data_IF_577946832392
#
_entry.id   IF_577946832392
#
_cell.length_a   1.000
_cell.length_b   1.000
_cell.length_c   1.000
_cell.angle_alpha   90.00
_cell.angle_beta   90.00
_cell.angle_gamma   90.00
#
_symmetry.space_group_name_H-M   'P 1'
#
loop_
_entity.id
_entity.type
_entity.pdbx_description
1 polymer ?
#
# COMPACT_ATOMS: atom_id res chain seq x y z
N UNK A 1 2.25 -10.22 9.09
CA UNK A 1 1.22 -10.65 8.25
C UNK A 1 1.15 -9.94 7.04
N UNK A 2 1.38 -8.14 6.71
CA UNK A 2 1.51 -7.77 5.77
C UNK A 2 2.78 -7.58 4.98
N UNK A 3 3.88 -8.39 5.46
CA UNK A 3 5.47 -8.33 5.24
C UNK A 3 5.55 -9.42 4.19
N UNK A 4 4.95 -10.44 4.03
CA UNK A 4 4.51 -11.98 2.97
C UNK A 4 4.41 -11.10 1.67
N UNK A 5 2.98 -10.37 1.74
CA UNK A 5 2.68 -9.64 0.55
C UNK A 5 3.71 -8.74 -0.22
N UNK A 6 4.46 -7.86 0.80
CA UNK A 6 5.49 -6.97 0.02
C UNK A 6 6.43 -7.69 -0.64
N UNK A 7 7.30 -8.78 -0.10
CA UNK A 7 8.11 -9.73 -0.64
C UNK A 7 7.39 -10.13 -1.80
N UNK A 8 6.52 -11.17 -2.00
CA UNK A 8 6.01 -11.66 -3.57
C UNK A 8 5.61 -10.63 -4.68
N UNK A 9 4.86 -9.01 -4.09
CA UNK A 9 5.14 -8.60 -4.98
C UNK A 9 6.30 -7.63 -5.49
N UNK A 10 7.04 -7.67 -4.78
CA UNK A 10 8.60 -7.42 -5.27
C UNK A 10 9.61 -8.20 -5.70
N UNK A 11 9.32 -9.98 -5.26
CA UNK A 11 10.19 -10.50 -6.06
C UNK A 11 9.42 -10.74 -7.50
N UNK A 12 8.08 -10.95 -7.80
CA UNK A 12 7.28 -10.87 -9.04
C UNK A 12 8.11 -9.54 -9.91
N UNK A 13 7.89 -8.78 -9.33
CA UNK A 13 8.41 -7.27 -10.27
C UNK A 13 9.56 -7.22 -10.32
N UNK A 14 10.77 -7.65 -9.75
CA UNK A 14 12.27 -8.10 -9.82
C UNK A 14 12.43 -9.19 -10.84
N UNK A 15 11.19 -10.22 -11.04
CA UNK A 15 11.77 -11.23 -12.23
C UNK A 15 11.01 -10.87 -13.17
N UNK A 16 9.95 -10.12 -13.45
CA UNK A 16 9.14 -9.67 -14.83
C UNK A 16 8.91 -8.08 -15.03
N UNK A 17 9.52 -7.45 -14.41
CA UNK A 17 9.86 -5.99 -14.80
C UNK A 17 8.03 -4.94 -14.47
N UNK A 18 7.25 -6.17 -14.06
CA UNK A 18 6.13 -5.78 -14.27
C UNK A 18 5.59 -5.66 -12.77
N UNK A 19 4.33 -5.33 -12.45
CA UNK A 19 3.73 -5.33 -11.24
C UNK A 19 2.83 -6.49 -11.80
N UNK A 20 2.14 -7.29 -10.39
CA UNK A 20 1.68 -8.41 -10.47
C UNK A 20 0.15 -7.85 -10.52
N UNK A 21 -0.60 -8.40 -11.68
CA UNK A 21 -1.76 -7.95 -11.84
C UNK A 21 -2.87 -8.03 -10.60
N UNK A 22 -2.77 -9.19 -10.20
CA UNK A 22 -3.94 -9.87 -8.91
C UNK A 22 -2.97 -10.55 -7.76
N UNK A 23 -3.46 -11.06 -6.66
CA UNK A 23 -2.97 -11.76 -5.67
C UNK A 23 -2.64 -13.40 -6.45
N UNK A 24 -3.07 -13.85 -7.51
CA UNK A 24 -2.71 -15.07 -7.67
C UNK A 24 -1.50 -14.66 -8.63
N UNK A 25 -1.05 -13.92 -9.33
CA UNK A 25 0.00 -13.27 -10.17
C UNK A 25 1.06 -13.47 -8.98
N UNK A 26 0.74 -12.35 -8.17
CA UNK A 26 1.89 -12.85 -7.18
C UNK A 26 2.63 -13.63 -5.85
N UNK A 27 1.62 -15.02 -6.39
CA UNK A 27 1.84 -15.86 -6.03
C UNK A 27 1.30 -15.87 -4.40
N UNK A 28 0.16 -15.12 -3.92
CA UNK A 28 -0.17 -15.09 -2.45
C UNK A 28 -1.42 -15.21 -2.84
N UNK A 29 -2.36 -15.64 -1.24
CA UNK A 29 -3.44 -16.39 -1.07
C UNK A 29 -4.67 -15.49 -1.48
N UNK A 30 -5.59 -16.01 -2.28
CA UNK A 30 -6.92 -15.09 -2.80
C UNK A 30 -7.41 -14.19 -1.38
N UNK A 31 -7.72 -12.82 -1.87
CA UNK A 31 -7.73 -12.02 -1.25
C UNK A 31 -8.54 -11.97 0.30
N UNK A 32 -9.82 -12.44 -0.06
CA UNK A 32 -10.46 -13.14 1.16
C UNK A 32 -10.26 -14.17 1.96
N UNK A 33 -8.92 -14.22 1.78
CA UNK A 33 -8.29 -15.09 2.57
C UNK A 33 -7.37 -15.00 3.21
N UNK A 34 -7.03 -13.73 3.18
CA UNK A 34 -5.96 -12.68 3.84
C UNK A 34 -6.52 -12.02 4.86
N UNK A 35 -6.94 -12.51 6.00
CA UNK A 35 -7.74 -11.71 7.41
C UNK A 35 -6.86 -11.70 8.34
N UNK A 36 -7.20 -11.08 9.38
CA UNK A 36 -6.57 -10.69 10.47
C UNK A 36 -7.82 -10.05 11.68
N UNK A 37 -7.37 -9.56 12.74
CA UNK A 37 -7.84 -9.10 13.84
C UNK A 37 -9.12 -7.86 13.57
N UNK A 38 -8.53 -7.18 12.66
CA UNK A 38 -8.97 -6.14 11.92
C UNK A 38 -8.99 -6.03 10.67
N UNK A 39 -8.99 -6.83 9.88
CA UNK A 39 -8.82 -6.67 8.52
C UNK A 39 -9.24 -7.55 7.84
N UNK A 40 -10.70 -7.13 7.00
CA UNK A 40 -11.43 -8.45 6.24
C UNK A 40 -10.52 -9.22 5.29
N UNK A 41 -9.88 -8.06 4.47
CA UNK A 41 -9.29 -8.33 3.01
C UNK A 41 -8.12 -7.80 2.86
N UNK A 42 -7.23 -8.63 2.07
CA UNK A 42 -6.10 -7.48 1.53
C UNK A 42 -5.98 -8.44 0.44
N UNK A 43 -5.98 -7.33 -0.93
CA UNK A 43 -5.95 -7.51 -2.59
C UNK A 43 -4.70 -6.52 -2.93
N UNK A 44 -4.50 -7.75 -3.40
CA UNK A 44 -3.10 -6.94 -4.59
C UNK A 44 -3.54 -6.59 -6.07
N UNK A 45 -3.67 -5.21 -6.26
CA UNK A 45 -3.97 -4.86 -7.96
C UNK A 45 -3.04 -4.26 -8.29
N UNK A 46 -2.34 -4.66 -9.47
CA UNK A 46 -1.48 -3.92 -10.65
C UNK A 46 -0.16 -3.46 -9.35
N UNK A 47 0.41 -4.36 -8.22
CA UNK A 47 1.26 -4.36 -7.64
C UNK A 47 1.10 -2.97 -6.11
N UNK A 48 -0.15 -3.00 -6.03
CA UNK A 48 -0.80 -1.73 -5.01
C UNK A 48 -1.75 -2.99 -4.19
N UNK A 49 -1.20 -2.83 -2.89
CA UNK A 49 -1.92 -3.56 -1.77
C UNK A 49 -2.78 -3.01 -0.88
N UNK A 50 -4.02 -3.40 -0.89
CA UNK A 50 -4.99 -2.31 -0.33
C UNK A 50 -5.52 -3.69 0.93
N UNK A 51 -5.83 -3.29 1.87
CA UNK A 51 -6.40 -3.43 2.70
C UNK A 51 -7.57 -3.23 3.43
N UNK A 52 -8.75 -3.90 3.17
CA UNK A 52 -9.44 -3.47 3.76
C UNK A 52 -10.01 -3.90 4.98
N UNK A 53 -10.72 -2.63 6.31
CA UNK A 53 -11.19 -3.11 7.88
C UNK A 53 -11.91 -4.07 7.79
N UNK A 54 -12.38 -4.52 9.03
CA UNK A 54 -13.39 -5.42 9.53
C UNK A 54 -15.04 -4.32 9.54
N UNK A 55 -16.03 -4.31 9.06
CA UNK A 55 -17.27 -3.74 9.88
C UNK A 55 -17.49 -4.11 10.80
N UNK A 56 -17.06 -4.76 11.57
CA UNK A 56 -17.16 -5.05 12.71
C UNK A 56 -16.26 -5.07 13.89
N UNK A 57 -16.27 -5.18 15.14
CA UNK A 57 -15.34 -4.91 16.50
C UNK A 57 -14.02 -4.38 15.94
N UNK A 58 -14.22 -3.23 15.18
CA UNK A 58 -13.70 -2.10 14.97
C UNK A 58 -14.50 -0.47 15.47
N UNK A 59 -12.92 0.10 15.41
CA UNK A 59 -14.16 1.44 15.62
C UNK A 59 -14.67 1.89 14.98
N UNK A 60 -15.74 2.63 14.72
CA UNK A 60 -16.83 3.36 14.19
C UNK A 60 -15.80 4.50 13.28
N UNK A 61 -14.22 5.28 13.40
CA UNK A 61 -14.41 5.60 12.50
C UNK A 61 -13.64 5.03 11.53
N UNK A 62 -12.87 4.11 11.38
CA UNK A 62 -12.15 2.75 10.51
C UNK A 62 -13.03 1.80 9.75
N UNK A 63 -14.21 1.67 10.23
CA UNK A 63 -15.13 0.21 10.01
C UNK A 63 -15.48 0.35 7.87
N UNK A 64 -15.31 -1.11 7.62
CA UNK A 64 -15.10 -0.83 6.29
C UNK A 64 -13.62 0.38 5.26
N UNK A 65 -13.37 1.03 6.04
CA UNK A 65 -12.08 1.89 5.52
C UNK A 65 -10.78 0.99 5.08
N UNK A 66 -9.81 1.81 4.20
CA UNK A 66 -9.13 0.77 3.26
C UNK A 66 -7.91 2.11 3.70
N UNK A 67 -6.66 1.22 3.50
CA UNK A 67 -5.23 1.74 3.46
C UNK A 67 -4.18 0.70 2.38
N UNK A 68 -3.36 1.96 1.46
CA UNK A 68 -2.28 0.82 0.23
C UNK A 68 -1.69 1.00 1.29
N UNK A 69 -0.66 0.02 0.50
CA UNK A 69 0.75 0.35 0.45
C UNK A 69 1.21 -0.80 -0.94
N UNK A 70 2.11 0.60 -1.37
CA UNK A 70 2.62 0.86 -2.87
C UNK A 70 3.91 1.08 -2.62
N UNK A 71 4.69 0.31 -3.56
CA UNK A 71 5.67 -0.01 -3.88
C UNK A 71 6.25 1.21 -5.44
N UNK A 72 7.58 1.92 -5.50
CA UNK A 72 7.93 2.65 -6.94
C UNK A 72 9.16 2.14 -6.62
N UNK A 73 9.66 1.63 -8.27
CA UNK A 73 10.78 1.17 -8.79
C UNK A 73 11.95 2.82 -8.41
N UNK A 74 13.38 2.45 -7.97
CA UNK A 74 14.53 3.04 -7.61
C UNK A 74 15.85 2.22 -8.02
N UNK A 75 16.43 2.77 -8.86
CA UNK A 75 17.74 2.51 -9.23
C UNK A 75 18.15 1.07 -8.82
N UNK A 76 17.12 -0.03 -9.55
CA UNK A 76 17.46 -1.61 -9.18
C UNK A 76 17.27 -2.29 -8.19
N UNK A 77 16.08 -1.26 -7.25
CA UNK A 77 15.40 -1.59 -6.20
C UNK A 77 13.61 -1.31 -5.88
N UNK A 78 13.15 -1.62 -5.21
CA UNK A 78 11.63 -0.69 -4.53
C UNK A 78 11.57 -0.08 -3.49
N UNK A 79 11.11 1.23 -3.57
CA UNK A 79 11.21 1.67 -2.18
C UNK A 79 9.76 1.69 -1.98
N UNK A 80 8.89 0.98 -0.72
CA UNK A 80 7.48 0.85 -0.20
C UNK A 80 6.89 2.05 0.06
N UNK A 81 5.96 2.30 0.09
CA UNK A 81 5.16 3.74 0.95
C UNK A 81 3.66 2.54 1.42
N UNK A 82 3.61 3.67 2.74
CA UNK A 82 2.21 3.34 3.00
C UNK A 82 1.03 4.30 3.54
N UNK A 83 0.19 4.03 3.13
CA UNK A 83 -0.84 5.80 3.15
C UNK A 83 -2.09 5.33 3.27
N UNK A 84 -2.81 6.57 2.64
CA UNK A 84 -4.36 6.08 2.18
C UNK A 84 -4.45 5.36 0.89
N UNK A 85 -5.42 5.13 0.63
CA UNK A 85 -6.05 4.27 -0.95
C UNK A 85 -5.29 4.94 -2.09
N UNK A 86 -4.55 4.13 -2.62
CA UNK A 86 -3.97 4.29 -3.91
C UNK A 86 -4.72 3.66 -4.91
N UNK A 87 -4.23 4.15 -6.31
CA UNK A 87 -4.74 3.32 -7.73
C UNK A 87 -3.53 3.60 -8.38
N UNK A 88 -2.76 2.49 -9.12
CA UNK A 88 -1.98 2.31 -10.32
C UNK A 88 -2.83 2.19 -11.56
N UNK A 89 -2.28 2.71 -12.63
CA UNK A 89 -3.07 2.72 -13.89
C UNK A 89 -2.75 1.51 -14.53
N UNK A 90 -1.47 0.80 -14.55
CA UNK A 90 -1.20 -0.59 -15.40
C UNK A 90 -0.04 -1.06 -14.50
N UNK A 91 0.13 -2.21 -15.15
CA UNK A 91 1.20 -3.08 -14.14
C UNK A 91 2.21 -2.33 -14.95
N UNK A 92 2.63 -1.98 -15.57
CA UNK A 92 4.07 -1.76 -16.36
C UNK A 92 4.29 -0.28 -15.92
N UNK A 93 3.15 0.61 -15.30
CA UNK A 93 3.63 1.65 -14.38
C UNK A 93 4.95 1.29 -13.40
N UNK A 94 5.88 1.89 -13.44
CA UNK A 94 7.21 1.46 -12.45
C UNK A 94 6.79 2.39 -11.05
N UNK A 95 6.38 3.93 -11.51
CA UNK A 95 6.60 4.61 -10.29
C UNK A 95 5.13 5.14 -9.71
N UNK A 96 4.56 5.76 -10.94
CA UNK A 96 3.28 6.23 -10.72
C UNK A 96 2.08 5.82 -10.16
N UNK A 97 1.38 6.50 -9.38
CA UNK A 97 0.45 6.01 -8.94
C UNK A 97 -0.78 7.56 -8.05
N UNK A 98 -1.66 7.28 -8.23
CA UNK A 98 -3.39 8.50 -7.72
C UNK A 98 -3.72 7.58 -6.87
N UNK A 99 -4.13 9.31 -5.59
CA UNK A 99 -4.95 8.47 -3.87
C UNK A 99 -6.33 8.12 -5.45
N UNK A 100 -6.77 7.24 -4.95
CA UNK A 100 -8.26 7.01 -4.64
C UNK A 100 -9.19 7.68 -4.48
N UNK A 101 -9.00 8.09 -2.71
CA UNK A 101 -10.07 9.44 -2.75
C UNK A 101 -11.09 8.37 -1.40
N UNK A 102 -11.43 7.29 -1.95
CA UNK A 102 -12.41 6.85 -1.53
C UNK A 102 -12.42 5.61 0.50
N UNK A 103 -13.03 5.36 0.73
CA UNK A 103 -12.99 4.91 1.76
C UNK A 103 -12.02 5.31 2.85
N UNK A 104 -11.33 6.38 2.98
CA UNK A 104 -9.99 6.56 3.16
C UNK A 104 -9.69 6.50 4.61
N UNK A 105 -8.93 5.59 5.04
CA UNK A 105 -8.69 5.95 7.23
C UNK A 105 -8.41 7.28 7.14
N UNK A 106 -9.06 8.00 8.15
CA UNK A 106 -8.42 9.23 8.18
C UNK A 106 -7.03 9.02 9.22
N UNK A 107 -5.73 10.30 8.62
CA UNK A 107 -4.45 10.06 9.11
C UNK A 107 -4.24 9.88 10.70
N UNK A 108 -5.02 10.74 11.61
CA UNK A 108 -5.19 10.08 13.25
C UNK A 108 -4.88 9.01 13.07
N UNK A 109 -5.82 8.11 12.36
CA UNK A 109 -5.86 6.65 12.57
C UNK A 109 -4.44 5.71 12.23
N UNK A 110 -3.76 5.67 11.40
CA UNK A 110 -3.09 5.29 10.49
C UNK A 110 -1.32 6.06 11.88
N UNK A 111 -0.62 4.95 11.54
CA UNK A 111 0.40 4.72 12.28
C UNK A 111 1.43 5.91 11.60
N UNK A 112 2.62 6.68 12.27
CA UNK A 112 3.37 7.94 11.56
C UNK A 112 4.16 7.14 10.40
N UNK A 113 4.57 5.96 10.81
CA UNK A 113 5.12 5.18 9.42
C UNK A 113 3.97 5.01 8.14
N UNK A 114 3.01 5.45 8.43
CA UNK A 114 1.95 4.85 7.28
C UNK A 114 0.92 6.18 6.96
N UNK A 115 1.64 7.08 6.70
CA UNK A 115 1.17 8.59 6.38
C UNK A 115 1.48 9.16 5.08
N UNK A 116 2.66 8.43 4.26
CA UNK A 116 2.63 8.91 2.78
C UNK A 116 1.78 9.24 2.07
N UNK A 117 1.83 10.29 1.20
CA UNK A 117 0.80 10.93 0.53
C UNK A 117 1.16 9.99 -0.63
N UNK A 118 0.07 9.96 -1.99
CA UNK A 118 0.87 9.35 -3.11
C UNK A 118 1.68 9.88 -4.12
N UNK A 119 1.71 10.88 -3.94
CA UNK A 119 2.76 11.66 -4.61
C UNK A 119 4.21 11.67 -3.88
N UNK A 120 4.25 10.99 -2.52
CA UNK A 120 5.56 10.72 -2.07
C UNK A 120 6.76 10.40 -2.77
N UNK A 121 8.03 10.48 -3.09
CA UNK A 121 8.85 10.19 -3.67
C UNK A 121 10.14 9.62 -3.19
N UNK A 122 10.83 8.73 -4.28
CA UNK A 122 12.06 8.28 -3.70
C UNK A 122 13.33 9.17 -3.37
N UNK A 123 12.77 9.86 -2.29
CA UNK A 123 14.45 11.09 -2.15
C UNK A 123 14.94 10.28 -1.16
N UNK A 124 16.47 10.30 -1.64
CA UNK A 124 17.08 9.51 -0.48
C UNK A 124 17.74 10.62 0.96
N UNK A 125 16.92 11.22 0.70
CA UNK A 125 16.82 12.56 1.90
C UNK A 125 15.35 12.52 3.00
N UNK A 126 15.44 12.03 4.29
CA UNK A 126 13.95 12.35 4.88
C UNK A 126 13.40 13.77 4.44
N UNK A 127 12.33 14.16 4.43
CA UNK A 127 11.42 15.53 4.09
C UNK A 127 12.22 15.91 5.31
N UNK A 128 12.40 16.73 5.32
CA UNK A 128 13.04 18.04 6.00
C UNK A 128 11.76 18.62 6.60
N UNK A 129 10.49 18.20 6.82
CA UNK A 129 9.24 18.66 7.61
C UNK A 129 9.86 18.01 8.58
N UNK A 130 10.41 18.59 10.04
CA UNK A 130 10.18 19.14 11.59
C UNK A 130 11.35 19.56 12.03
N UNK A 131 11.82 20.62 11.03
CA UNK A 131 12.52 21.49 11.81
C UNK A 131 12.05 23.20 11.37
N UNK A 132 11.27 23.67 12.09
CA UNK A 132 10.66 25.11 12.29
C UNK A 132 10.05 25.13 13.68
N UNK A 133 10.74 24.97 14.97
CA UNK A 133 10.43 25.62 16.24
C UNK A 133 11.78 26.54 16.08
N UNK A 134 11.32 28.03 15.56
CA UNK A 134 11.55 29.33 15.99
C UNK A 134 10.45 30.31 16.27
#
# INVERSE_FOLDING_TARGET
>A
MAEGQKSAVTEYYLNHGIWPGDNSSAGVASSSTIKGKYVEKVEVAKGVITATMLSTGVNNEIKGKKLSLWAKRQDGSVKWFCGQPVTRANTATATEVTADGKDNINTKHLPSTCRDAASAVCTKTPPTAFYKNT
#
